data_IF_206613795284
#
_entry.id   IF_206613795284
#
_cell.length_a   1.000
_cell.length_b   1.000
_cell.length_c   1.000
_cell.angle_alpha   90.00
_cell.angle_beta   90.00
_cell.angle_gamma   90.00
#
_symmetry.space_group_name_H-M   'P 1'
#
loop_
_entity.id
_entity.type
_entity.pdbx_description
1 polymer ?
#
# COMPACT_ATOMS: atom_id res chain seq x y z
N UNK A 1 -51.77 -9.44 -35.27
CA UNK A 1 -50.03 -8.84 -36.00
C UNK A 1 -49.75 -8.18 -34.43
N UNK A 2 -49.16 -8.67 -33.74
CA UNK A 2 -48.81 -8.05 -32.61
C UNK A 2 -46.74 -7.71 -32.61
N UNK A 3 -46.50 -6.44 -32.84
CA UNK A 3 -44.80 -6.58 -32.65
C UNK A 3 -43.83 -7.31 -31.53
N UNK A 4 -42.90 -7.88 -32.12
CA UNK A 4 -41.61 -8.43 -31.22
C UNK A 4 -41.04 -7.15 -30.64
N UNK A 5 -40.84 -7.41 -29.14
CA UNK A 5 -40.37 -6.13 -28.33
C UNK A 5 -38.60 -6.07 -28.62
N UNK A 6 -37.70 -5.30 -28.28
CA UNK A 6 -36.62 -4.83 -28.69
C UNK A 6 -35.81 -5.24 -27.67
N UNK A 7 -34.97 -6.27 -27.54
CA UNK A 7 -33.64 -6.06 -27.09
C UNK A 7 -33.13 -5.53 -25.29
N UNK A 8 -33.29 -5.99 -24.61
CA UNK A 8 -32.78 -5.84 -23.35
C UNK A 8 -30.93 -5.31 -23.53
N UNK A 9 -30.97 -3.88 -23.06
CA UNK A 9 -29.67 -3.30 -22.99
C UNK A 9 -28.83 -4.20 -21.78
N UNK A 10 -27.58 -4.52 -22.57
CA UNK A 10 -27.04 -4.98 -21.41
C UNK A 10 -26.25 -4.30 -20.39
N UNK A 11 -26.57 -4.57 -19.20
CA UNK A 11 -26.48 -3.76 -18.13
C UNK A 11 -24.81 -4.08 -17.77
N UNK A 12 -23.76 -3.14 -17.68
CA UNK A 12 -22.43 -3.51 -17.75
C UNK A 12 -22.34 -4.17 -16.12
N UNK A 13 -22.02 -5.22 -16.32
CA UNK A 13 -21.48 -5.83 -15.10
C UNK A 13 -20.29 -4.97 -13.86
N UNK A 14 -20.88 -5.04 -12.54
CA UNK A 14 -19.81 -4.29 -11.81
C UNK A 14 -18.50 -4.64 -12.18
N UNK A 15 -17.60 -3.65 -12.10
CA UNK A 15 -16.35 -4.02 -12.12
C UNK A 15 -15.63 -4.16 -10.48
N UNK A 16 -15.67 -5.82 -10.18
CA UNK A 16 -15.38 -6.03 -9.27
C UNK A 16 -13.92 -5.33 -8.89
N UNK A 17 -13.92 -3.84 -8.37
CA UNK A 17 -12.37 -3.19 -7.76
C UNK A 17 -12.10 -3.80 -6.48
N UNK A 18 -11.56 -5.23 -6.60
CA UNK A 18 -10.85 -5.83 -5.52
C UNK A 18 -9.87 -5.53 -4.83
N UNK A 19 -8.91 -4.61 -5.87
CA UNK A 19 -7.52 -4.41 -5.14
C UNK A 19 -7.87 -2.45 -4.68
N UNK A 20 -7.39 -2.06 -3.69
CA UNK A 20 -7.19 -0.30 -3.55
C UNK A 20 -6.99 0.20 -4.68
N UNK A 21 -7.37 1.70 -4.93
CA UNK A 21 -6.86 2.73 -5.91
C UNK A 21 -5.29 3.48 -5.41
N UNK A 22 -4.37 3.05 -6.44
CA UNK A 22 -3.22 3.38 -5.58
C UNK A 22 -2.74 4.59 -6.56
N UNK A 23 -2.10 5.11 -5.37
CA UNK A 23 -1.49 6.64 -6.04
C UNK A 23 0.05 6.09 -5.92
N UNK A 24 0.77 5.84 -6.89
CA UNK A 24 2.05 5.28 -6.81
C UNK A 24 3.13 6.49 -7.16
N UNK A 25 3.90 7.21 -6.11
CA UNK A 25 4.43 8.04 -5.67
C UNK A 25 6.10 7.52 -5.66
N UNK A 26 6.74 7.47 -7.11
CA UNK A 26 7.88 7.31 -7.78
C UNK A 26 8.79 8.38 -8.04
N UNK A 27 9.96 8.53 -7.10
CA UNK A 27 10.50 10.12 -7.30
C UNK A 27 11.20 9.58 -8.54
N UNK A 28 11.66 8.91 -9.17
CA UNK A 28 12.31 8.75 -10.47
C UNK A 28 11.58 7.78 -11.31
N UNK A 29 11.67 8.39 -12.74
CA UNK A 29 10.92 7.36 -13.50
C UNK A 29 11.09 5.92 -13.51
N UNK A 30 12.48 5.35 -13.47
CA UNK A 30 12.82 4.13 -14.10
C UNK A 30 11.87 3.32 -13.00
N UNK A 31 11.05 3.45 -11.90
CA UNK A 31 10.60 2.62 -11.00
C UNK A 31 9.10 3.21 -11.77
N UNK A 32 8.35 4.10 -11.86
CA UNK A 32 7.27 4.08 -12.77
C UNK A 32 6.94 3.03 -14.18
N UNK A 33 8.54 3.28 -15.02
CA UNK A 33 8.85 2.83 -16.36
C UNK A 33 8.68 0.94 -15.81
N UNK A 34 9.29 0.70 -14.82
CA UNK A 34 9.73 -0.39 -14.33
C UNK A 34 8.26 -1.30 -13.72
N UNK A 35 7.24 -0.56 -13.02
CA UNK A 35 6.05 -0.75 -12.75
C UNK A 35 4.68 -1.20 -13.88
N UNK A 36 5.03 -0.25 -14.87
CA UNK A 36 4.28 -0.70 -16.30
C UNK A 36 4.79 -1.73 -17.31
N UNK A 37 6.05 -1.88 -16.97
CA UNK A 37 6.63 -2.93 -18.05
C UNK A 37 5.78 -4.54 -16.64
N UNK A 38 6.28 -4.27 -15.22
CA UNK A 38 5.87 -6.13 -14.32
C UNK A 38 4.44 -5.98 -14.81
N UNK A 39 3.34 -4.87 -15.03
CA UNK A 39 1.92 -4.83 -15.17
C UNK A 39 1.70 -5.48 -15.94
N UNK A 40 2.47 -5.03 -17.37
CA UNK A 40 2.20 -5.82 -18.68
C UNK A 40 2.21 -7.00 -18.95
N UNK A 41 3.62 -7.23 -18.07
CA UNK A 41 4.23 -8.53 -18.34
C UNK A 41 3.54 -9.76 -17.35
N UNK A 42 3.07 -9.31 -16.40
CA UNK A 42 2.44 -10.34 -15.14
C UNK A 42 0.79 -10.12 -15.26
N UNK A 43 0.43 -9.08 -15.27
CA UNK A 43 -0.94 -8.55 -14.61
C UNK A 43 -2.00 -7.63 -15.86
N UNK A 44 -1.71 -7.99 -17.19
CA UNK A 44 -2.03 -7.47 -18.12
C UNK A 44 -3.70 -5.91 -17.85
N UNK A 45 -4.44 -7.06 -16.61
CA UNK A 45 -5.89 -6.41 -16.78
C UNK A 45 -5.60 -6.04 -15.16
N UNK A 46 -4.60 -5.37 -14.51
CA UNK A 46 -4.61 -4.68 -13.10
C UNK A 46 -5.23 -3.66 -13.20
N UNK A 47 -5.44 -2.87 -14.09
CA UNK A 47 -6.68 -1.84 -14.05
C UNK A 47 -8.04 -1.66 -14.01
N UNK A 48 -8.32 -2.81 -14.48
CA UNK A 48 -9.79 -3.95 -14.30
C UNK A 48 -9.62 -3.66 -12.78
N UNK A 49 -9.13 -4.31 -12.05
CA UNK A 49 -8.95 -4.32 -10.52
C UNK A 49 -8.88 -3.09 -9.92
N UNK A 50 -7.66 -2.08 -10.25
CA UNK A 50 -7.32 -0.60 -9.56
C UNK A 50 -7.28 0.19 -10.47
N UNK A 51 -7.86 1.31 -10.22
CA UNK A 51 -7.62 2.59 -10.67
C UNK A 51 -5.60 3.19 -10.03
N UNK A 52 -4.70 2.93 -10.84
CA UNK A 52 -3.60 3.65 -10.76
C UNK A 52 -3.20 4.50 -11.30
N UNK A 53 -2.55 5.58 -10.17
CA UNK A 53 -2.18 7.07 -10.61
C UNK A 53 -0.68 7.19 -10.37
N UNK A 54 0.26 7.36 -11.28
CA UNK A 54 1.79 7.36 -11.03
C UNK A 54 1.87 8.99 -10.85
N UNK A 55 2.42 9.18 -9.68
CA UNK A 55 2.96 10.65 -9.40
C UNK A 55 4.69 10.54 -9.31
N UNK A 56 5.47 11.22 -10.62
CA UNK A 56 6.30 10.94 -10.83
C UNK A 56 7.11 12.15 -10.01
N UNK A 57 7.18 11.97 -8.65
CA UNK A 57 8.01 13.44 -8.08
C UNK A 57 8.15 13.07 -6.80
N UNK A 58 8.75 13.83 -5.08
CA UNK A 58 8.75 13.67 -4.08
C UNK A 58 7.39 14.20 -3.13
N UNK A 59 7.34 13.81 -2.35
CA UNK A 59 5.78 13.75 -1.53
C UNK A 59 5.70 15.16 -1.39
N UNK A 60 7.01 16.40 -0.96
CA UNK A 60 6.18 17.48 -0.97
C UNK A 60 5.87 18.44 -2.15
N UNK A 61 6.18 17.52 -3.53
CA UNK A 61 4.82 17.95 -4.57
C UNK A 61 3.85 17.40 -5.05
N UNK A 62 3.65 16.31 -4.26
CA UNK A 62 2.62 15.61 -4.49
C UNK A 62 0.93 16.60 -4.51
N UNK A 63 0.49 17.23 -5.73
CA UNK A 63 -0.54 18.00 -5.47
C UNK A 63 -1.74 18.15 -4.34
N UNK A 64 -2.00 19.07 -3.78
CA UNK A 64 -2.75 19.23 -2.70
C UNK A 64 -4.10 18.56 -2.61
N UNK A 65 -4.34 18.78 -3.86
CA UNK A 65 -6.42 18.70 -4.61
C UNK A 65 -6.45 16.74 -4.55
N UNK A 66 -5.40 15.97 -4.34
CA UNK A 66 -4.29 14.59 -4.06
C UNK A 66 -5.75 14.10 -2.68
N UNK A 67 -6.58 13.31 -2.54
CA UNK A 67 -6.95 12.81 -1.30
C UNK A 67 -7.05 10.85 -1.35
N UNK A 68 -6.22 10.53 -0.15
CA UNK A 68 -5.83 9.22 0.32
C UNK A 68 -6.12 8.89 1.63
N UNK A 69 -6.96 7.96 1.28
CA UNK A 69 -7.54 7.06 2.80
C UNK A 69 -6.74 6.64 3.88
N UNK A 70 -5.54 6.00 2.99
CA UNK A 70 -4.33 5.65 3.75
C UNK A 70 -2.70 5.86 3.05
N UNK A 71 -1.53 6.29 3.60
CA UNK A 71 -0.47 6.22 3.59
C UNK A 71 0.48 5.18 3.59
N UNK A 72 1.61 4.53 3.07
CA UNK A 72 2.12 3.30 3.35
C UNK A 72 3.49 3.42 3.75
N UNK A 73 3.52 3.11 4.70
CA UNK A 73 5.51 3.83 5.32
C UNK A 73 6.00 2.18 5.22
N UNK A 74 7.26 2.03 4.52
CA UNK A 74 7.97 1.21 4.18
C UNK A 74 9.27 0.93 5.21
N UNK A 75 8.47 1.26 6.19
CA UNK A 75 9.34 0.96 7.68
C UNK A 75 10.31 0.29 7.91
N UNK A 76 10.86 0.65 9.03
CA UNK A 76 11.33 -0.90 9.68
C UNK A 76 10.89 -1.61 10.67
N UNK A 77 11.14 -2.66 11.29
CA UNK A 77 10.54 -3.24 12.00
C UNK A 77 9.91 -2.93 13.69
N UNK A 78 10.49 -1.83 14.16
CA UNK A 78 10.76 -0.85 15.18
C UNK A 78 9.74 0.40 14.84
N UNK A 79 9.28 0.30 13.84
CA UNK A 79 8.07 1.58 13.65
C UNK A 79 9.18 3.11 13.80
N UNK A 80 10.42 2.93 13.43
CA UNK A 80 10.52 4.51 13.73
C UNK A 80 10.68 4.88 12.46
N UNK A 81 10.36 6.14 12.54
CA UNK A 81 9.71 6.55 11.12
C UNK A 81 10.50 7.77 10.80
N UNK A 82 12.39 8.15 10.39
CA UNK A 82 12.93 9.13 10.58
C UNK A 82 13.97 9.12 9.72
N UNK A 83 13.78 7.94 8.29
CA UNK A 83 14.66 7.28 7.37
C UNK A 83 13.71 7.85 6.28
N UNK A 84 14.66 8.70 4.91
CA UNK A 84 13.94 8.74 3.80
C UNK A 84 12.38 8.98 3.35
N UNK A 85 11.84 8.18 3.09
CA UNK A 85 10.23 7.92 3.06
C UNK A 85 9.74 8.50 4.17
N UNK A 86 9.79 8.13 5.43
CA UNK A 86 9.43 7.86 6.50
C UNK A 86 9.85 9.49 6.76
N UNK A 87 10.81 10.04 7.11
CA UNK A 87 10.94 10.94 7.17
C UNK A 87 10.27 12.54 6.84
N UNK A 88 9.80 12.02 5.51
CA UNK A 88 9.00 12.96 4.85
C UNK A 88 7.56 12.81 4.87
N UNK A 89 7.08 11.61 5.51
CA UNK A 89 5.93 11.56 6.38
C UNK A 89 5.86 11.56 7.84
N UNK A 90 6.67 12.09 8.60
CA UNK A 90 6.93 12.59 9.70
C UNK A 90 6.67 14.32 9.61
N UNK A 91 7.13 14.66 8.79
CA UNK A 91 7.10 16.18 8.50
C UNK A 91 5.88 16.52 7.80
N UNK A 92 5.45 15.94 6.91
CA UNK A 92 3.65 15.77 6.56
C UNK A 92 2.58 16.04 7.60
N UNK A 93 2.86 15.14 8.62
CA UNK A 93 1.56 14.32 8.94
C UNK A 93 1.98 14.87 10.56
N UNK A 94 3.16 14.70 11.35
CA UNK A 94 3.33 15.28 12.48
C UNK A 94 3.31 16.72 12.86
N UNK A 95 3.07 17.53 13.87
CA UNK A 95 3.27 18.77 14.41
C UNK A 95 4.50 19.35 14.27
N UNK A 96 4.33 20.26 14.04
CA UNK A 96 5.69 21.41 13.70
C UNK A 96 6.77 20.82 14.69
N UNK A 97 6.07 21.15 15.92
CA UNK A 97 6.87 20.83 17.01
C UNK A 97 7.48 19.49 17.75
N UNK A 98 6.89 18.68 16.87
CA UNK A 98 6.67 17.24 17.41
C UNK A 98 6.68 16.31 16.04
N UNK A 99 8.21 16.37 15.97
CA UNK A 99 8.26 15.25 14.75
C UNK A 99 8.78 13.87 14.69
N UNK A 100 8.58 13.33 16.63
CA UNK A 100 8.30 12.14 16.65
C UNK A 100 7.06 11.19 17.18
N UNK A 101 6.00 12.63 16.98
CA UNK A 101 4.80 11.93 17.27
C UNK A 101 3.98 10.86 16.47
N UNK A 102 4.52 11.10 14.72
CA UNK A 102 3.77 9.59 13.92
C UNK A 102 4.89 8.47 14.31
N UNK A 103 6.16 8.63 14.57
CA UNK A 103 6.58 7.45 15.37
C UNK A 103 6.41 6.94 16.50
N UNK A 104 5.35 8.07 18.08
CA UNK A 104 5.16 7.52 18.58
C UNK A 104 3.52 6.17 18.87
N UNK A 105 2.66 6.64 17.54
CA UNK A 105 1.33 6.43 17.24
C UNK A 105 1.90 4.98 16.79
N UNK A 106 2.45 4.92 15.61
CA UNK A 106 2.84 3.92 15.30
C UNK A 106 3.55 2.65 15.74
N UNK A 107 4.33 3.18 16.86
CA UNK A 107 4.65 2.29 18.59
C UNK A 107 4.31 1.69 19.15
N UNK A 108 3.08 2.91 19.35
CA UNK A 108 2.01 2.33 20.23
C UNK A 108 1.46 1.07 19.60
N UNK A 109 0.72 1.31 18.59
CA UNK A 109 0.21 0.00 18.00
C UNK A 109 1.10 -1.50 17.63
N UNK A 110 2.15 -0.79 17.27
CA UNK A 110 2.98 -2.18 17.64
C UNK A 110 3.58 -3.17 18.51
N UNK A 111 3.30 -2.09 19.25
CA UNK A 111 3.67 -2.87 20.44
C UNK A 111 2.08 -3.40 21.32
N UNK A 112 0.95 -2.91 20.78
CA UNK A 112 -0.14 -3.69 21.05
C UNK A 112 -0.73 -4.54 20.14
N UNK A 113 -0.02 -4.57 19.20
CA UNK A 113 -0.15 -5.74 18.23
C UNK A 113 0.69 -6.84 18.23
N UNK A 114 2.41 -6.85 18.31
CA UNK A 114 3.51 -7.51 17.92
C UNK A 114 4.45 -7.25 19.37
N UNK A 115 4.22 -6.90 20.05
CA UNK A 115 4.70 -6.68 21.60
C UNK A 115 6.26 -5.89 21.02
N UNK A 116 6.17 -5.12 20.42
CA UNK A 116 7.21 -3.83 19.80
C UNK A 116 7.59 -4.13 18.77
N UNK A 117 7.52 -5.63 17.82
CA UNK A 117 8.31 -5.93 16.82
C UNK A 117 7.24 -6.28 15.77
N UNK A 118 7.61 -5.69 14.68
CA UNK A 118 6.53 -6.14 13.60
C UNK A 118 7.86 -6.87 12.45
N UNK A 119 7.41 -7.91 12.73
CA UNK A 119 8.10 -8.62 11.24
C UNK A 119 8.24 -7.89 9.83
N UNK A 120 9.41 -7.96 9.27
CA UNK A 120 9.29 -8.06 8.02
C UNK A 120 8.38 -8.79 7.18
N UNK A 121 7.80 -7.84 6.04
CA UNK A 121 6.70 -8.55 5.10
C UNK A 121 5.10 -8.77 5.53
N UNK A 122 4.95 -7.72 6.89
CA UNK A 122 3.48 -7.83 7.70
C UNK A 122 3.28 -6.46 6.70
N UNK A 123 1.88 -6.03 7.73
CA UNK A 123 1.19 -4.84 7.32
C UNK A 123 0.54 -4.50 8.22
N UNK A 124 0.72 -3.34 9.20
CA UNK A 124 -0.36 -2.90 10.46
C UNK A 124 -0.99 -1.41 10.02
N UNK A 125 -2.14 -1.50 10.09
CA UNK A 125 -2.90 -0.39 10.00
C UNK A 125 -2.96 0.62 11.57
N UNK A 126 -2.47 1.71 11.21
CA UNK A 126 -2.14 2.33 12.23
C UNK A 126 -3.19 4.15 12.03
N UNK A 127 -4.04 4.03 12.95
CA UNK A 127 -5.11 5.56 12.61
C UNK A 127 -4.22 6.77 13.02
N UNK A 128 -4.52 8.06 12.45
CA UNK A 128 -3.62 8.59 12.19
C UNK A 128 -4.81 9.85 12.83
N UNK A 129 -5.29 9.76 13.85
CA UNK A 129 -6.15 10.77 14.73
C UNK A 129 -5.57 12.09 14.84
N UNK A 130 -5.93 12.75 13.68
CA UNK A 130 -5.75 14.03 13.60
C UNK A 130 -6.69 14.95 14.35
N UNK A 131 -6.54 15.32 15.22
CA UNK A 131 -7.67 16.00 15.84
C UNK A 131 -8.02 17.64 15.15
N UNK A 132 -8.81 17.67 14.76
CA UNK A 132 -9.51 18.25 13.31
C UNK A 132 -9.18 19.71 13.57
N UNK A 133 -8.47 20.22 12.58
CA UNK A 133 -8.25 21.63 12.84
C UNK A 133 -6.82 22.04 13.68
N UNK A 134 -5.47 21.92 12.86
CA UNK A 134 -4.32 22.18 12.99
C UNK A 134 -3.38 23.00 12.03
N UNK A 135 -4.01 24.17 11.26
CA UNK A 135 -3.38 24.82 10.34
C UNK A 135 -2.43 25.77 11.45
N UNK A 136 -0.70 24.98 11.43
CA UNK A 136 0.23 26.09 11.97
C UNK A 136 0.94 27.14 10.94
N UNK A 137 0.96 28.25 11.82
CA UNK A 137 1.47 29.46 11.04
C UNK A 137 3.07 29.37 11.65
N UNK A 138 3.82 29.54 10.35
CA UNK A 138 5.24 29.53 11.00
C UNK A 138 5.55 31.37 10.80
N UNK A 139 6.76 31.59 11.75
CA UNK A 139 7.58 32.90 12.10
C UNK A 139 7.47 33.79 10.86
N UNK A 140 6.92 33.30 9.37
CA UNK A 140 6.88 34.14 8.44
C UNK A 140 5.50 34.16 8.05
N UNK A 141 4.52 33.30 8.36
CA UNK A 141 3.35 33.78 8.34
C UNK A 141 2.62 32.44 7.06
N UNK A 142 3.57 31.50 6.69
CA UNK A 142 3.27 30.33 5.86
C UNK A 142 2.37 29.40 6.96
N UNK A 143 1.61 29.20 6.20
CA UNK A 143 0.31 27.87 6.82
C UNK A 143 1.25 26.53 6.52
N UNK A 144 0.55 25.64 7.62
CA UNK A 144 1.41 24.39 7.62
C UNK A 144 0.04 23.36 7.89
N UNK A 145 -0.38 23.28 6.93
CA UNK A 145 -1.90 22.25 7.21
C UNK A 145 -0.99 20.68 7.70
N UNK A 146 -1.79 20.16 9.06
CA UNK A 146 -1.54 18.86 9.50
C UNK A 146 -2.80 18.24 8.94
N UNK A 147 -2.15 17.11 8.31
CA UNK A 147 -2.88 15.99 7.08
C UNK A 147 -3.45 17.16 6.04
N UNK A 148 -2.34 17.38 5.05
CA UNK A 148 -2.57 18.08 3.62
C UNK A 148 -3.27 17.18 2.30
N UNK A 149 -3.34 15.07 3.04
CA UNK A 149 -4.13 14.85 1.50
C UNK A 149 -5.23 14.07 2.26
N UNK A 150 -5.88 14.75 3.83
CA UNK A 150 -6.87 14.14 4.67
C UNK A 150 -6.71 12.22 4.43
N UNK A 151 -5.30 12.47 4.69
CA UNK A 151 -5.21 10.85 5.41
C UNK A 151 -5.96 10.46 6.56
N UNK A 152 -6.24 9.06 7.00
CA UNK A 152 -6.58 8.50 8.07
C UNK A 152 -5.55 7.63 8.76
N UNK A 153 -5.32 7.14 7.76
CA UNK A 153 -4.44 6.08 7.93
C UNK A 153 -3.21 5.72 7.71
N UNK A 154 -2.09 5.15 8.48
CA UNK A 154 -0.87 4.85 8.11
C UNK A 154 -0.50 3.55 8.15
N UNK A 155 0.17 2.85 6.87
CA UNK A 155 0.01 1.36 6.48
C UNK A 155 1.24 1.16 6.49
N UNK A 156 1.53 0.30 7.97
CA UNK A 156 3.29 0.48 8.23
C UNK A 156 3.40 -1.32 7.63
N UNK A 157 4.10 -0.98 6.94
CA UNK A 157 4.93 -2.03 6.38
C UNK A 157 6.02 -2.35 5.98
N UNK A 158 6.83 -2.77 7.91
CA UNK A 158 7.80 -3.13 7.83
C UNK A 158 8.98 -4.07 6.33
N UNK A 159 9.94 -2.96 6.12
CA UNK A 159 10.60 -4.35 4.64
C UNK A 159 12.08 -4.44 5.67
N UNK A 160 12.21 -4.09 6.43
CA UNK A 160 13.88 -4.50 7.35
C UNK A 160 13.57 -4.90 8.92
N UNK A 161 14.55 -4.65 9.32
CA UNK A 161 14.57 -4.78 11.19
C UNK A 161 14.89 -4.11 11.76
N UNK A 162 16.14 -3.79 11.42
CA UNK A 162 17.08 -1.79 11.11
C UNK A 162 17.10 -1.64 9.88
N UNK A 163 17.43 -0.76 9.50
CA UNK A 163 18.19 -0.13 8.31
C UNK A 163 19.14 -1.12 7.88
N UNK A 164 18.89 -1.51 6.44
CA UNK A 164 19.97 -2.51 6.17
C UNK A 164 19.91 -2.42 4.81
N UNK A 165 20.67 -3.53 3.56
CA UNK A 165 20.34 -3.96 3.00
C UNK A 165 19.83 -4.99 3.23
N UNK A 166 18.77 -5.41 2.21
CA UNK A 166 17.67 -6.41 2.51
C UNK A 166 17.67 -7.39 1.03
N UNK A 167 18.66 -7.40 0.64
CA UNK A 167 18.78 -8.58 -0.71
C UNK A 167 18.63 -9.69 -0.76
N UNK A 168 19.79 -9.82 0.68
CA UNK A 168 19.19 -11.23 1.24
C UNK A 168 17.71 -12.14 1.46
N UNK A 169 16.95 -11.07 1.53
CA UNK A 169 15.59 -11.23 1.52
C UNK A 169 14.92 -11.13 0.28
N UNK A 170 14.73 -12.64 -0.12
CA UNK A 170 14.56 -12.61 -1.61
C UNK A 170 13.43 -11.82 -1.54
N UNK A 171 12.19 -12.22 -1.01
CA UNK A 171 10.36 -12.09 -0.78
C UNK A 171 9.42 -10.57 -0.35
N UNK A 172 10.63 -10.31 0.58
CA UNK A 172 9.96 -9.28 1.69
C UNK A 172 9.45 -8.09 0.48
N UNK A 173 9.01 -7.76 -1.38
CA UNK A 173 8.31 -6.84 -1.52
C UNK A 173 7.20 -7.71 -1.50
N UNK A 174 7.18 -8.65 -2.02
CA UNK A 174 5.87 -10.09 -2.55
C UNK A 174 4.94 -9.65 -1.01
N UNK A 175 5.58 -10.20 -0.08
CA UNK A 175 5.20 -10.29 1.30
C UNK A 175 4.98 -9.05 1.77
N UNK A 176 5.20 -7.73 1.85
CA UNK A 176 4.36 -6.98 2.59
C UNK A 176 3.30 -6.29 1.60
N UNK A 177 3.38 -6.32 0.07
CA UNK A 177 2.26 -6.18 -0.17
C UNK A 177 0.85 -7.16 -0.45
N UNK A 178 1.22 -8.39 -0.23
CA UNK A 178 0.53 -9.57 0.07
C UNK A 178 -0.30 -8.93 1.67
N UNK A 179 0.93 -8.85 2.85
CA UNK A 179 0.00 -8.73 3.89
C UNK A 179 -0.50 -6.93 3.75
N UNK A 180 -0.39 -5.98 3.02
CA UNK A 180 -1.16 -5.09 2.78
C UNK A 180 -2.55 -4.99 2.51
N UNK A 181 -2.33 -5.59 1.26
CA UNK A 181 -3.75 -6.09 0.36
C UNK A 181 -4.64 -6.69 1.84
N UNK A 182 -4.22 -8.05 2.45
CA UNK A 182 -4.70 -8.33 3.78
C UNK A 182 -5.35 -7.67 4.96
N UNK A 183 -4.32 -6.94 5.01
CA UNK A 183 -4.83 -5.51 6.04
C UNK A 183 -6.20 -4.72 5.94
N UNK A 184 -5.62 -4.35 4.68
CA UNK A 184 -6.54 -3.18 4.21
C UNK A 184 -8.19 -4.47 3.99
N UNK A 185 -8.18 -5.65 3.70
CA UNK A 185 -9.62 -5.93 3.28
C UNK A 185 -9.97 -6.26 4.86
N UNK A 186 -9.05 -7.04 5.87
CA UNK A 186 -9.54 -7.32 7.00
C UNK A 186 -9.68 -5.71 7.88
N UNK A 187 -9.48 -4.54 7.45
CA UNK A 187 -10.06 -3.30 8.12
C UNK A 187 -11.04 -3.30 7.26
N UNK A 188 -11.45 -3.00 6.22
CA UNK A 188 -12.40 -2.56 5.39
C UNK A 188 -13.75 -3.72 5.77
N UNK A 189 -13.72 -5.08 6.12
CA UNK A 189 -14.65 -6.14 6.38
C UNK A 189 -14.97 -5.48 7.80
N UNK A 190 -14.38 -5.21 8.70
CA UNK A 190 -14.51 -5.11 10.49
C UNK A 190 -15.40 -3.64 10.46
N UNK A 191 -14.85 -2.70 9.40
CA UNK A 191 -15.70 -1.34 9.48
C UNK A 191 -17.18 -1.47 8.90
N UNK A 192 -17.00 -2.55 7.96
CA UNK A 192 -18.72 -2.82 7.55
C UNK A 192 -19.32 -3.16 8.22
N UNK A 193 -18.77 -4.69 9.16
CA UNK A 193 -19.88 -5.11 10.43
C UNK A 193 -19.95 -4.41 11.45
N UNK A 194 -18.94 -3.17 11.89
CA UNK A 194 -19.35 -2.65 13.21
C UNK A 194 -20.14 -0.88 12.34
N UNK A 195 -20.52 -0.56 11.84
CA UNK A 195 -21.60 0.31 11.28
C UNK A 195 -22.60 1.33 11.68
N UNK A 196 -22.64 0.87 13.31
CA UNK A 196 -23.30 1.14 14.13
C UNK A 196 -22.96 2.67 14.85
N UNK A 197 -21.45 2.90 14.37
CA UNK A 197 -20.69 3.61 15.15
C UNK A 197 -20.09 4.73 14.88
N UNK A 198 -20.34 4.90 13.31
CA UNK A 198 -19.71 5.89 12.09
C UNK A 198 -18.27 6.58 12.48
N UNK A 199 -17.48 5.94 13.55
CA UNK A 199 -16.28 6.70 13.42
C UNK A 199 -14.89 5.94 12.68
N UNK A 200 -15.42 5.36 11.87
CA UNK A 200 -14.21 4.48 11.37
C UNK A 200 -14.29 4.29 9.78
N UNK A 201 -13.38 4.39 8.77
CA UNK A 201 -14.00 4.35 7.41
C UNK A 201 -13.27 3.59 6.77
N UNK A 202 -13.86 2.83 5.79
CA UNK A 202 -13.31 2.16 4.61
C UNK A 202 -11.61 2.74 3.61
N UNK A 203 -10.82 1.78 3.97
CA UNK A 203 -9.32 2.45 2.78
C UNK A 203 -9.90 1.62 1.31
N UNK A 204 -9.56 3.19 0.80
CA UNK A 204 -10.12 2.46 -0.64
C UNK A 204 -8.81 3.30 -1.50
N UNK A 205 -8.22 4.44 -1.28
CA UNK A 205 -6.95 5.22 -2.00
C UNK A 205 -6.19 4.93 -1.03
N UNK A 206 -4.53 4.08 -1.70
CA UNK A 206 -3.57 4.38 -0.77
C UNK A 206 -2.62 5.27 -1.74
N UNK A 207 -1.37 5.84 -1.05
CA UNK A 207 -0.27 6.33 -1.32
C UNK A 207 0.52 5.42 -1.06
N UNK A 208 1.28 4.67 -2.38
CA UNK A 208 2.44 3.49 -2.00
C UNK A 208 3.64 4.24 -2.67
N UNK A 209 4.75 3.75 -1.90
CA UNK A 209 6.18 3.78 -3.02
C UNK A 209 7.05 2.86 -2.59
N UNK A 210 8.05 2.73 -3.84
CA UNK A 210 8.75 1.64 -3.71
C UNK A 210 9.41 1.05 -2.49
N UNK A 211 8.92 -0.16 -2.09
CA UNK A 211 9.44 -0.59 -0.88
C UNK A 211 11.19 -1.31 -1.11
N UNK A 212 11.42 -0.89 -0.31
CA UNK A 212 12.97 -1.45 0.03
C UNK A 212 14.22 -1.13 -0.80
N UNK A 213 13.73 0.00 -1.99
CA UNK A 213 14.42 0.31 -3.38
C UNK A 213 15.67 1.61 -2.77
N UNK A 214 15.53 2.13 -1.51
CA UNK A 214 16.22 2.97 -0.96
C UNK A 214 17.68 2.33 -0.10
N UNK A 215 17.70 2.47 1.45
CA UNK A 215 18.85 2.11 1.82
C UNK A 215 18.58 0.05 1.55
N UNK A 216 17.24 -0.42 1.56
CA UNK A 216 17.00 -2.12 1.18
C UNK A 216 17.64 -2.58 -0.23
N UNK A 217 18.64 -1.79 -1.00
CA UNK A 217 18.79 -2.36 -2.16
C UNK A 217 18.31 -3.01 -3.14
N UNK A 218 16.93 -2.92 -2.67
CA UNK A 218 16.17 -3.96 -4.08
C UNK A 218 15.63 -3.01 -5.10
N UNK A 219 16.21 -3.80 -6.31
CA UNK A 219 16.13 -3.27 -7.71
C UNK A 219 14.97 -2.96 -8.33
N UNK A 220 14.58 -1.63 -8.73
CA UNK A 220 13.40 -1.45 -9.67
C UNK A 220 12.66 -2.41 -10.03
N UNK A 221 13.09 -3.18 -11.34
CA UNK A 221 12.53 -4.33 -11.88
C UNK A 221 12.17 -5.57 -10.50
N UNK A 222 13.14 -6.08 -9.79
CA UNK A 222 12.64 -7.03 -8.29
C UNK A 222 11.57 -6.46 -7.75
N UNK A 223 11.28 -4.76 -7.36
CA UNK A 223 10.04 -4.65 -6.56
C UNK A 223 8.96 -4.48 -7.41
N UNK A 224 8.91 -3.91 -8.52
CA UNK A 224 8.42 -3.85 -9.41
C UNK A 224 7.26 -5.27 -9.66
N UNK A 225 8.48 -6.18 -10.26
CA UNK A 225 7.51 -7.96 -10.75
C UNK A 225 7.05 -8.41 -9.39
N UNK A 226 7.85 -8.21 -8.48
CA UNK A 226 7.33 -8.69 -6.73
C UNK A 226 5.74 -8.19 -6.29
N UNK A 227 5.62 -6.89 -6.93
CA UNK A 227 4.71 -5.63 -6.50
C UNK A 227 3.88 -6.45 -7.29
N UNK A 228 3.70 -6.50 -8.25
CA UNK A 228 2.15 -6.66 -9.25
C UNK A 228 2.21 -8.07 -9.22
N UNK A 229 2.64 -9.58 -8.72
CA UNK A 229 2.52 -10.55 -8.65
C UNK A 229 1.82 -10.67 -7.37
N UNK A 230 2.38 -9.61 -5.97
CA UNK A 230 1.33 -10.18 -5.44
C UNK A 230 0.23 -9.41 -5.59
N UNK A 231 -0.15 -8.68 -6.40
CA UNK A 231 -1.67 -7.80 -6.35
C UNK A 231 -2.07 -9.09 -7.48
N UNK A 232 -1.70 -9.04 -8.60
CA UNK A 232 -2.00 -10.54 -9.20
C UNK A 232 -3.06 -11.96 -8.84
N UNK A 233 -1.93 -12.15 -7.78
CA UNK A 233 -2.56 -13.57 -7.04
C UNK A 233 -3.63 -13.11 -5.85
N UNK A 234 -3.09 -12.05 -5.14
CA UNK A 234 -4.17 -11.70 -4.20
C UNK A 234 -5.67 -11.57 -5.33
N UNK A 235 -5.48 -10.92 -6.31
CA UNK A 235 -6.97 -10.50 -6.57
C UNK A 235 -7.48 -12.40 -7.32
N UNK A 236 -6.52 -13.07 -7.35
CA UNK A 236 -6.26 -14.77 -7.95
C UNK A 236 -7.36 -15.29 -6.53
N UNK A 237 -6.84 -15.08 -5.41
CA UNK A 237 -7.07 -15.29 -4.50
C UNK A 237 -8.58 -15.35 -3.57
N UNK A 238 -9.15 -13.85 -3.94
CA UNK A 238 -10.14 -13.51 -3.75
C UNK A 238 -11.25 -13.81 -4.51
N UNK A 239 -10.99 -14.37 -5.80
CA UNK A 239 -11.80 -15.07 -6.66
C UNK A 239 -12.09 -16.37 -6.76
N UNK A 240 -11.07 -17.06 -6.35
CA UNK A 240 -11.23 -18.33 -6.28
C UNK A 240 -10.90 -18.88 -4.29
N UNK A 241 -11.74 -19.03 -4.04
CA UNK A 241 -11.83 -19.04 -2.42
C UNK A 241 -11.45 -20.33 -1.99
N UNK A 242 -12.56 -21.11 -3.37
CA UNK A 242 -12.50 -22.58 -3.01
C UNK A 242 -11.26 -23.14 -3.57
N UNK A 243 -10.54 -22.87 -4.19
CA UNK A 243 -8.70 -23.17 -4.34
C UNK A 243 -7.70 -22.30 -3.32
N UNK A 244 -7.97 -21.20 -2.90
CA UNK A 244 -7.41 -20.44 -1.67
C UNK A 244 -7.16 -21.13 -0.83
N UNK A 245 -8.52 -21.22 -0.25
CA UNK A 245 -8.99 -21.74 1.18
C UNK A 245 -8.20 -23.39 1.50
N UNK A 246 -7.78 -24.10 0.58
CA UNK A 246 -7.66 -25.38 -0.05
C UNK A 246 -6.11 -25.83 -0.80
N UNK A 247 -5.56 -25.12 -0.49
CA UNK A 247 -4.08 -24.97 -1.76
C UNK A 247 -3.65 -26.35 -1.94
N UNK A 248 -3.66 -26.88 -2.96
CA UNK A 248 -2.65 -28.07 -2.95
C UNK A 248 -1.12 -28.08 -3.56
N UNK A 249 -0.34 -28.68 -3.42
CA UNK A 249 1.08 -28.95 -3.77
C UNK A 249 1.56 -27.76 -4.89
N UNK A 250 0.75 -28.19 -6.46
CA UNK A 250 0.90 -27.88 -7.43
C UNK A 250 0.71 -26.42 -7.78
N UNK A 251 -0.56 -26.11 -7.18
CA UNK A 251 -0.38 -24.18 -6.79
C UNK A 251 0.45 -23.34 -6.24
N UNK A 252 0.20 -24.32 -5.42
CA UNK A 252 1.70 -23.48 -4.39
C UNK A 252 3.18 -23.33 -4.87
N UNK A 253 3.69 -24.48 -5.68
CA UNK A 253 4.57 -24.15 -6.58
C UNK A 253 4.78 -23.59 -7.24
N UNK A 254 3.36 -23.58 -8.81
CA UNK A 254 3.44 -22.45 -9.25
C UNK A 254 3.18 -20.98 -9.38
N UNK A 255 2.59 -20.87 -8.03
CA UNK A 255 2.84 -19.38 -7.73
C UNK A 255 4.07 -18.82 -7.02
N UNK A 256 4.65 -19.90 -6.44
CA UNK A 256 6.32 -19.93 -5.80
C UNK A 256 6.90 -19.76 -7.05
N UNK A 257 7.31 -20.75 -8.17
CA UNK A 257 8.02 -20.38 -9.17
C UNK A 257 7.89 -18.77 -10.01
N UNK A 258 6.71 -18.18 -9.82
CA UNK A 258 6.53 -16.90 -10.69
C UNK A 258 7.28 -16.07 -9.62
N UNK A 259 7.06 -15.85 -8.46
CA UNK A 259 7.90 -14.90 -7.28
C UNK A 259 9.43 -15.39 -7.55
N UNK A 260 9.88 -16.41 -7.69
CA UNK A 260 11.13 -16.88 -7.63
C UNK A 260 11.71 -16.76 -8.44
N UNK A 261 11.43 -16.22 -10.25
CA UNK A 261 11.75 -15.99 -11.16
C UNK A 261 12.48 -14.53 -10.98
N UNK A 262 11.71 -13.72 -10.09
CA UNK A 262 12.27 -12.04 -10.00
C UNK A 262 13.28 -12.07 -9.45
N UNK A 263 14.24 -13.35 -8.98
CA UNK A 263 14.93 -12.81 -7.88
C UNK A 263 16.36 -14.30 -8.30
N UNK A 264 16.11 -15.19 -9.01
CA UNK A 264 16.37 -16.51 -9.88
C UNK A 264 18.04 -15.40 -10.62
N UNK A 265 17.45 -14.54 -11.71
CA UNK A 265 18.34 -14.25 -12.44
C UNK A 265 19.26 -13.15 -11.87
N UNK A 266 19.18 -12.84 -10.77
CA UNK A 266 20.27 -12.16 -10.23
C UNK A 266 21.04 -12.55 -8.34
N UNK A 267 21.13 -14.27 -9.29
CA UNK A 267 22.06 -14.77 -8.14
C UNK A 267 23.60 -14.74 -9.03
#
# INVERSE_FOLDING_TARGET
>A
MSQPAANSSSAAQPVDRILPDIHLLCMDSKFSDAFEDAAAKHFPEIHSHSKITVFNCSLKYLPENVRVDGVVSPANSYARLDGAFDDALARAYGPRDDYGWITRKAQKVVYEKWRGFAPPGTCTVVRLDHDGKTASKDSNGHVHHLNPWATEYLLLCPTMRVPDDVRWDREVVYECVWSLLCAIDEHNRAVRNTSSSGDEREIKIILMTPFATGIGRVSPKKWAEQCVLAMKQYVEAVRNPQIWSSLEWSKIVEDHEEVQATYASQA
#
